data_IF_048637057221
#
_entry.id   IF_048637057221
#
_cell.length_a   1.000
_cell.length_b   1.000
_cell.length_c   1.000
_cell.angle_alpha   90.00
_cell.angle_beta   90.00
_cell.angle_gamma   90.00
#
_symmetry.space_group_name_H-M   'P 1'
#
loop_
_entity.id
_entity.type
_entity.pdbx_description
1 polymer ?
#
# COMPACT_ATOMS: atom_id res chain seq x y z
N UNK A 1 32.29 -14.50 -38.11
CA UNK A 1 32.38 -14.39 -39.62
C UNK A 1 31.54 -13.42 -39.86
N UNK A 2 31.97 -12.26 -40.85
CA UNK A 2 31.98 -10.86 -40.84
C UNK A 2 32.73 -9.82 -40.34
N UNK A 3 34.05 -9.22 -40.36
CA UNK A 3 34.72 -8.93 -41.50
C UNK A 3 33.72 -7.70 -42.02
N UNK A 4 34.01 -6.25 -41.68
CA UNK A 4 34.27 -4.95 -42.58
C UNK A 4 35.12 -3.83 -41.79
N UNK A 5 36.43 -3.42 -41.72
CA UNK A 5 36.78 -2.04 -42.96
C UNK A 5 36.50 -0.92 -42.21
N UNK A 6 37.73 -0.76 -41.21
CA UNK A 6 38.66 -0.08 -41.95
C UNK A 6 38.46 1.61 -42.76
N UNK A 7 38.27 3.01 -43.13
CA UNK A 7 38.66 3.83 -43.52
C UNK A 7 39.52 4.59 -43.12
N UNK A 8 40.82 4.56 -42.71
CA UNK A 8 41.82 5.60 -42.86
C UNK A 8 41.86 6.78 -43.85
N UNK A 9 41.35 7.82 -43.87
CA UNK A 9 42.33 9.22 -44.83
C UNK A 9 43.17 9.86 -43.80
N UNK A 10 44.18 10.13 -44.55
CA UNK A 10 45.24 10.88 -44.53
C UNK A 10 44.94 12.03 -45.76
N UNK A 11 45.36 13.34 -44.83
CA UNK A 11 44.84 14.62 -45.39
C UNK A 11 45.71 15.44 -45.47
N UNK A 12 47.18 15.19 -45.85
CA UNK A 12 48.32 16.06 -45.72
C UNK A 12 48.10 17.38 -46.75
N UNK A 13 47.70 18.50 -46.54
CA UNK A 13 47.94 19.45 -47.35
C UNK A 13 48.37 20.80 -47.11
N UNK A 14 49.44 21.11 -47.13
CA UNK A 14 50.77 22.15 -47.17
C UNK A 14 50.20 23.72 -46.51
N UNK A 15 51.14 24.42 -46.17
CA UNK A 15 51.58 25.75 -45.97
C UNK A 15 51.39 26.39 -46.92
N UNK A 16 50.67 27.32 -47.43
CA UNK A 16 51.16 28.78 -48.50
C UNK A 16 51.09 29.44 -47.51
N UNK A 17 51.76 30.10 -47.12
CA UNK A 17 52.18 31.17 -46.27
C UNK A 17 52.05 32.44 -47.76
N UNK A 18 51.04 33.35 -48.24
CA UNK A 18 50.85 34.72 -48.99
C UNK A 18 50.87 35.86 -48.51
N UNK A 19 51.56 36.32 -47.66
CA UNK A 19 51.63 37.62 -46.95
C UNK A 19 51.51 38.78 -48.32
N UNK A 20 50.30 39.15 -48.54
CA UNK A 20 49.55 39.83 -49.43
C UNK A 20 49.92 41.39 -48.37
N UNK A 21 50.83 42.07 -48.46
CA UNK A 21 50.31 43.56 -47.57
C UNK A 21 50.16 44.57 -48.26
N UNK A 22 48.24 44.69 -48.55
CA UNK A 22 48.09 45.89 -49.05
C UNK A 22 47.39 46.43 -48.17
N UNK A 23 48.73 48.00 -48.35
CA UNK A 23 48.23 48.71 -47.10
C UNK A 23 46.93 49.78 -47.51
N UNK A 24 45.91 49.16 -47.42
CA UNK A 24 44.56 50.38 -47.38
C UNK A 24 44.55 51.66 -46.53
N UNK A 25 44.85 52.77 -47.06
CA UNK A 25 44.59 54.05 -46.82
C UNK A 25 42.92 54.16 -46.43
N UNK A 26 43.30 54.39 -44.52
CA UNK A 26 42.00 54.32 -43.94
C UNK A 26 41.44 55.83 -44.20
N UNK A 27 40.29 55.67 -44.42
CA UNK A 27 39.10 56.93 -44.70
C UNK A 27 39.08 56.53 -42.78
N UNK A 28 39.25 57.55 -41.98
CA UNK A 28 38.56 57.60 -40.44
C UNK A 28 37.24 57.73 -40.90
N UNK A 29 36.53 56.66 -40.37
CA UNK A 29 34.60 56.95 -40.66
C UNK A 29 35.30 57.50 -39.05
N UNK A 30 34.07 58.96 -39.49
CA UNK A 30 34.01 59.72 -37.58
C UNK A 30 33.04 58.62 -36.89
N UNK A 31 33.38 58.00 -36.58
CA UNK A 31 32.40 57.07 -35.31
C UNK A 31 31.70 57.91 -34.46
N UNK A 32 30.35 58.33 -35.13
CA UNK A 32 29.66 59.46 -33.96
C UNK A 32 29.45 58.59 -32.44
N UNK A 33 29.84 59.56 -31.33
CA UNK A 33 29.47 59.11 -30.00
C UNK A 33 29.02 58.29 -29.85
N UNK A 34 28.91 56.77 -29.58
CA UNK A 34 27.56 56.25 -28.94
C UNK A 34 27.22 56.84 -27.88
N UNK A 35 26.63 57.44 -27.62
CA UNK A 35 25.05 57.93 -26.28
C UNK A 35 24.51 56.57 -25.88
N UNK A 36 24.94 56.28 -24.93
CA UNK A 36 24.16 55.04 -24.16
C UNK A 36 22.82 55.37 -24.01
N UNK A 37 22.23 54.39 -25.07
CA UNK A 37 20.23 54.83 -24.72
C UNK A 37 20.38 54.14 -23.58
N UNK A 38 19.96 55.04 -22.32
CA UNK A 38 19.06 54.97 -21.40
C UNK A 38 17.95 54.67 -21.35
N UNK A 39 17.92 52.81 -21.20
CA UNK A 39 16.62 52.15 -21.14
C UNK A 39 16.35 51.79 -19.83
N UNK A 40 14.96 52.46 -19.38
CA UNK A 40 14.56 51.80 -18.07
C UNK A 40 14.51 50.39 -17.77
N UNK A 41 14.77 50.17 -16.89
CA UNK A 41 14.60 49.14 -15.68
C UNK A 41 13.06 48.23 -15.85
N UNK A 42 13.00 47.05 -16.16
CA UNK A 42 10.94 46.22 -15.79
C UNK A 42 11.56 46.33 -14.36
N UNK A 43 9.98 46.33 -13.47
CA UNK A 43 9.97 45.76 -11.90
C UNK A 43 9.11 44.60 -12.47
N UNK A 44 9.36 43.69 -11.28
CA UNK A 44 9.08 42.83 -10.58
C UNK A 44 7.56 42.77 -10.01
N UNK A 45 6.31 42.77 -10.08
CA UNK A 45 5.47 43.25 -9.05
C UNK A 45 4.68 41.84 -8.49
N UNK A 46 4.46 40.78 -9.03
CA UNK A 46 3.77 39.75 -8.56
C UNK A 46 4.76 38.43 -9.27
N UNK A 47 5.43 38.02 -7.83
CA UNK A 47 5.46 36.57 -8.56
C UNK A 47 5.55 35.32 -6.92
N UNK A 48 5.44 34.28 -7.58
CA UNK A 48 5.16 33.26 -6.34
C UNK A 48 6.24 32.99 -5.19
N UNK A 49 5.91 33.50 -3.63
CA UNK A 49 7.21 32.72 -2.88
C UNK A 49 7.80 31.35 -3.06
N UNK A 50 6.65 30.53 -3.15
CA UNK A 50 6.74 29.26 -3.60
C UNK A 50 5.96 28.56 -4.89
N UNK A 51 7.02 27.61 -4.88
CA UNK A 51 6.32 27.34 -6.69
C UNK A 51 5.93 25.82 -6.54
N UNK A 52 4.99 25.33 -7.15
CA UNK A 52 5.53 23.61 -7.45
C UNK A 52 5.04 23.27 -8.67
N UNK A 53 6.06 23.12 -9.60
CA UNK A 53 6.78 22.56 -10.94
C UNK A 53 5.74 21.58 -11.67
N UNK A 54 5.33 20.79 -10.54
CA UNK A 54 4.40 19.49 -11.41
C UNK A 54 2.48 20.11 -11.20
N UNK A 55 2.65 20.86 -10.32
CA UNK A 55 0.57 21.36 -10.06
C UNK A 55 0.79 22.91 -10.38
N UNK A 56 1.40 23.41 -10.94
CA UNK A 56 0.92 25.30 -11.12
C UNK A 56 1.85 25.74 -12.57
N UNK A 57 1.29 26.64 -12.84
CA UNK A 57 2.00 27.67 -14.03
C UNK A 57 2.67 28.66 -13.26
N UNK A 58 3.77 28.84 -13.79
CA UNK A 58 4.66 29.82 -13.31
C UNK A 58 4.18 31.37 -13.73
N UNK A 59 3.59 31.95 -12.91
CA UNK A 59 3.02 33.25 -13.27
C UNK A 59 3.38 34.33 -12.62
N UNK A 60 4.08 34.83 -13.33
CA UNK A 60 4.72 36.37 -12.92
C UNK A 60 4.55 37.49 -13.81
N UNK A 61 4.07 38.86 -13.17
CA UNK A 61 4.29 39.75 -13.57
C UNK A 61 4.69 41.15 -13.24
N UNK A 62 4.58 42.42 -13.77
CA UNK A 62 5.29 43.27 -13.93
C UNK A 62 5.30 44.49 -14.68
N UNK A 63 6.03 45.60 -14.65
CA UNK A 63 5.48 46.77 -15.29
C UNK A 63 7.22 47.00 -15.75
N UNK A 64 6.83 47.45 -16.90
CA UNK A 64 8.24 47.83 -18.48
C UNK A 64 7.68 49.47 -18.99
N UNK A 65 8.90 49.79 -19.95
CA UNK A 65 8.14 50.61 -20.72
C UNK A 65 7.07 50.31 -21.91
N UNK A 66 5.85 51.34 -22.36
CA UNK A 66 4.73 50.61 -23.58
C UNK A 66 5.47 49.37 -24.44
N UNK A 67 4.96 48.22 -24.73
CA UNK A 67 5.39 47.84 -26.03
C UNK A 67 6.75 47.00 -26.11
N UNK A 68 7.60 47.39 -25.19
CA UNK A 68 8.76 46.75 -24.96
C UNK A 68 9.12 45.23 -24.92
N UNK A 69 10.29 44.98 -25.46
CA UNK A 69 10.41 43.13 -25.11
C UNK A 69 11.34 42.99 -24.14
N UNK A 70 10.36 42.46 -22.70
CA UNK A 70 10.79 42.04 -21.64
C UNK A 70 11.55 40.62 -21.81
N UNK A 71 12.28 40.38 -21.19
CA UNK A 71 13.24 38.77 -20.70
C UNK A 71 12.91 38.87 -19.45
N UNK A 72 12.92 37.45 -19.02
CA UNK A 72 12.89 37.32 -17.80
C UNK A 72 13.92 36.16 -17.45
N UNK A 73 14.84 36.07 -17.23
CA UNK A 73 15.85 34.94 -16.56
C UNK A 73 15.76 34.29 -15.07
N UNK A 74 15.77 33.01 -14.78
CA UNK A 74 15.49 32.44 -13.72
C UNK A 74 16.81 31.61 -14.01
N UNK A 75 17.52 31.95 -12.72
CA UNK A 75 18.98 31.46 -12.19
C UNK A 75 18.49 30.73 -11.04
N UNK A 76 19.61 29.80 -10.50
CA UNK A 76 20.22 28.75 -9.82
C UNK A 76 21.19 28.61 -10.26
N UNK A 77 22.22 28.47 -8.61
CA UNK A 77 23.32 27.87 -8.76
C UNK A 77 23.46 26.30 -8.99
N UNK A 78 24.47 26.20 -9.93
CA UNK A 78 24.90 25.02 -10.30
C UNK A 78 24.01 24.31 -11.33
N UNK A 79 22.41 25.32 -11.99
CA UNK A 79 21.69 25.05 -12.91
C UNK A 79 22.12 26.20 -14.09
N UNK A 80 21.67 25.61 -15.43
CA UNK A 80 21.97 26.13 -16.47
C UNK A 80 20.21 27.54 -16.20
N UNK A 81 20.64 28.65 -16.61
CA UNK A 81 19.90 29.80 -16.89
C UNK A 81 18.32 29.61 -17.69
N UNK A 82 17.48 29.36 -17.42
CA UNK A 82 16.05 29.36 -18.01
C UNK A 82 15.77 30.76 -18.28
N UNK A 83 15.51 31.10 -20.22
CA UNK A 83 15.18 33.15 -20.24
C UNK A 83 13.87 32.63 -20.93
N UNK A 84 13.25 33.48 -20.55
CA UNK A 84 11.81 33.57 -21.35
C UNK A 84 11.34 34.91 -21.25
N UNK A 85 10.67 35.44 -22.27
CA UNK A 85 10.49 36.36 -23.08
C UNK A 85 8.69 36.73 -23.38
N UNK A 86 8.73 38.13 -22.94
CA UNK A 86 6.98 38.58 -23.26
C UNK A 86 7.12 40.27 -23.77
N UNK A 87 5.98 40.25 -24.26
CA UNK A 87 5.74 41.63 -24.25
C UNK A 87 4.99 42.69 -23.79
N UNK A 88 5.47 43.78 -23.26
CA UNK A 88 4.46 44.86 -22.41
C UNK A 88 3.92 45.57 -23.50
N UNK A 89 2.10 45.47 -22.54
CA UNK A 89 0.92 45.97 -23.21
C UNK A 89 1.47 47.70 -23.14
N UNK A 90 0.69 48.06 -23.57
CA UNK A 90 0.19 49.77 -24.03
C UNK A 90 -0.07 50.48 -22.90
N UNK A 91 -0.27 50.08 -21.49
CA UNK A 91 -0.31 50.29 -20.10
C UNK A 91 1.64 50.08 -19.62
N UNK A 92 2.00 49.53 -20.30
CA UNK A 92 3.63 48.69 -19.79
C UNK A 92 3.82 47.88 -19.18
N UNK A 93 2.16 47.02 -18.68
CA UNK A 93 2.37 45.30 -18.41
C UNK A 93 2.79 44.37 -19.06
N UNK A 94 3.48 43.63 -18.12
CA UNK A 94 4.09 42.52 -18.72
C UNK A 94 3.28 41.26 -18.15
N UNK A 95 3.18 39.93 -18.65
CA UNK A 95 2.71 38.55 -18.08
C UNK A 95 3.58 37.62 -18.65
N UNK A 96 4.13 36.26 -18.00
CA UNK A 96 4.35 35.42 -18.15
C UNK A 96 3.90 34.17 -17.36
N UNK A 97 3.05 33.16 -18.43
CA UNK A 97 2.48 31.98 -17.72
C UNK A 97 2.73 30.84 -18.39
N UNK A 98 3.77 30.14 -17.74
CA UNK A 98 5.17 28.83 -18.30
C UNK A 98 4.42 28.17 -17.60
N UNK A 99 4.37 26.91 -18.42
CA UNK A 99 4.52 25.42 -17.09
C UNK A 99 6.12 24.70 -17.55
N UNK A 100 7.04 25.50 -16.45
CA UNK A 100 8.16 24.86 -16.10
C UNK A 100 8.69 24.23 -15.18
N UNK A 101 9.07 23.09 -15.84
CA UNK A 101 9.64 22.33 -14.85
C UNK A 101 11.43 22.52 -13.58
N UNK A 102 11.23 23.31 -12.84
CA UNK A 102 12.23 24.03 -11.88
C UNK A 102 12.65 22.56 -11.28
N UNK A 103 14.23 21.85 -10.95
CA UNK A 103 15.02 21.39 -9.71
C UNK A 103 14.01 21.86 -8.68
N UNK A 104 14.23 21.51 -7.65
CA UNK A 104 14.49 21.57 -5.87
C UNK A 104 15.03 22.63 -5.77
N UNK A 105 14.87 23.87 -4.86
CA UNK A 105 15.57 24.69 -3.99
C UNK A 105 14.78 26.12 -4.25
N UNK A 106 15.79 27.16 -4.38
CA UNK A 106 15.56 28.34 -4.30
C UNK A 106 16.13 29.09 -5.79
N UNK A 107 15.33 29.84 -6.34
CA UNK A 107 15.87 30.50 -7.78
C UNK A 107 15.32 32.01 -7.27
N UNK A 108 16.56 32.20 -8.45
CA UNK A 108 16.27 34.06 -8.70
C UNK A 108 16.00 34.14 -9.79
N UNK A 109 14.95 35.01 -10.03
CA UNK A 109 14.16 35.64 -10.67
C UNK A 109 14.89 37.34 -11.47
N UNK A 110 15.25 37.34 -12.34
CA UNK A 110 15.42 38.56 -13.01
C UNK A 110 14.42 39.00 -14.52
N UNK A 111 14.36 40.33 -14.58
CA UNK A 111 13.52 40.80 -15.80
C UNK A 111 14.72 42.17 -16.51
N UNK A 112 14.79 42.33 -17.60
CA UNK A 112 15.23 43.31 -18.58
C UNK A 112 14.64 43.21 -19.62
N UNK A 113 15.04 44.67 -20.12
CA UNK A 113 13.94 45.47 -21.11
C UNK A 113 15.27 44.92 -22.32
N UNK A 114 14.76 44.52 -23.92
CA UNK A 114 16.16 44.21 -24.94
C UNK A 114 15.39 45.16 -25.88
N UNK A 115 15.47 45.67 -25.98
CA UNK A 115 15.39 47.13 -27.58
C UNK A 115 16.55 47.31 -28.64
N UNK A 116 16.24 47.42 -29.88
CA UNK A 116 17.31 47.44 -30.89
C UNK A 116 18.77 46.77 -30.60
N UNK A 117 18.98 45.77 -30.00
CA UNK A 117 20.13 44.67 -29.75
C UNK A 117 20.88 45.35 -28.70
N UNK A 118 20.02 46.91 -27.75
CA UNK A 118 20.65 47.12 -26.73
C UNK A 118 19.56 46.51 -25.31
N UNK A 119 20.41 46.53 -24.26
CA UNK A 119 19.59 45.62 -23.07
C UNK A 119 18.96 46.98 -21.65
N UNK A 120 18.62 46.93 -21.01
CA UNK A 120 18.53 47.55 -19.75
C UNK A 120 19.44 46.89 -19.02
N UNK A 121 19.74 47.17 -17.97
CA UNK A 121 20.34 47.00 -16.56
C UNK A 121 18.63 46.04 -16.02
N UNK A 122 18.94 44.97 -15.18
CA UNK A 122 18.17 43.88 -15.22
C UNK A 122 17.53 44.66 -13.21
N UNK A 123 16.50 44.34 -13.43
CA UNK A 123 15.57 44.47 -12.14
C UNK A 123 15.82 43.49 -11.24
N UNK A 124 15.82 44.33 -9.87
CA UNK A 124 15.61 43.51 -8.93
C UNK A 124 15.68 42.38 -8.67
N UNK A 125 16.54 41.69 -8.18
CA UNK A 125 16.29 39.98 -8.04
C UNK A 125 14.50 39.60 -7.06
N UNK A 126 14.02 38.61 -7.12
CA UNK A 126 13.03 37.93 -6.93
C UNK A 126 13.00 36.23 -6.78
N UNK A 127 13.13 35.80 -5.15
CA UNK A 127 13.43 34.54 -4.49
C UNK A 127 12.07 33.91 -4.49
N UNK A 128 12.03 32.80 -5.64
CA UNK A 128 11.28 31.75 -5.52
C UNK A 128 11.67 30.36 -5.14
N UNK A 129 11.07 29.98 -4.28
CA UNK A 129 11.41 28.86 -3.51
C UNK A 129 10.57 27.49 -4.81
N UNK A 130 11.21 26.53 -5.41
CA UNK A 130 10.64 25.55 -6.28
C UNK A 130 10.48 24.28 -5.62
N UNK A 131 9.83 23.37 -4.96
CA UNK A 131 9.37 22.52 -4.62
C UNK A 131 8.14 21.55 -5.17
N UNK A 132 8.98 20.67 -5.11
CA UNK A 132 8.68 18.86 -5.77
C UNK A 132 8.11 18.48 -4.86
N UNK A 133 6.66 17.88 -5.49
CA UNK A 133 5.81 16.83 -4.73
C UNK A 133 5.25 16.03 -5.08
N UNK A 134 6.23 15.69 -6.10
CA UNK A 134 6.19 14.16 -6.50
C UNK A 134 7.70 13.21 -7.71
N UNK A 135 7.35 12.19 -8.16
CA UNK A 135 8.26 11.78 -8.69
C UNK A 135 7.93 11.82 -9.88
N UNK A 136 8.85 11.95 -11.32
CA UNK A 136 8.94 11.15 -12.57
C UNK A 136 9.41 10.02 -12.53
N UNK A 137 8.28 9.21 -12.99
CA UNK A 137 8.74 7.85 -14.08
C UNK A 137 8.68 7.82 -15.57
N UNK A 138 9.42 7.86 -16.11
CA UNK A 138 9.52 8.42 -17.67
C UNK A 138 8.41 9.42 -17.80
N UNK A 139 7.46 9.14 -18.62
CA UNK A 139 6.68 10.72 -19.07
C UNK A 139 5.09 10.45 -18.18
N UNK A 140 5.69 9.72 -16.78
CA UNK A 140 4.28 9.81 -16.05
C UNK A 140 5.01 10.71 -14.48
N UNK A 141 4.38 11.51 -14.58
CA UNK A 141 4.06 12.53 -13.07
C UNK A 141 3.19 11.91 -12.45
N UNK A 142 4.09 11.09 -10.61
CA UNK A 142 3.71 10.87 -9.73
C UNK A 142 3.69 11.84 -8.81
N UNK A 143 2.36 12.40 -8.25
CA UNK A 143 2.60 13.11 -7.13
C UNK A 143 1.84 12.26 -5.55
N UNK A 144 3.08 12.79 -4.75
CA UNK A 144 3.45 11.87 -3.54
C UNK A 144 1.87 11.58 -2.87
N UNK A 145 0.44 12.67 -2.76
CA UNK A 145 -0.16 12.40 -2.02
C UNK A 145 -0.99 11.59 -2.96
N UNK A 146 -0.91 11.34 -4.40
CA UNK A 146 -1.26 9.76 -5.29
C UNK A 146 -0.71 8.65 -5.06
N UNK A 147 0.25 9.08 -4.70
CA UNK A 147 1.30 7.15 -4.33
C UNK A 147 0.74 6.84 -3.10
N UNK A 148 0.52 7.86 -2.09
CA UNK A 148 0.18 7.56 -0.24
C UNK A 148 -1.47 7.02 -0.70
N UNK A 149 -1.87 7.87 -1.33
CA UNK A 149 -3.87 7.32 -1.66
C UNK A 149 -3.52 5.43 -1.87
N UNK A 150 -2.56 5.22 -3.00
CA UNK A 150 -2.57 4.01 -3.58
C UNK A 150 -1.78 2.85 -2.48
N UNK A 151 -0.60 3.74 -1.63
CA UNK A 151 -0.04 2.60 -0.89
C UNK A 151 -1.27 2.68 0.47
N UNK A 152 -2.12 3.39 0.80
CA UNK A 152 -2.86 3.30 1.87
C UNK A 152 -4.32 2.46 1.26
N UNK A 153 -4.49 2.13 0.24
CA UNK A 153 -5.71 1.11 -0.54
C UNK A 153 -5.06 -0.19 -0.04
N UNK A 154 -3.74 -0.14 -0.41
CA UNK A 154 -2.95 -1.58 -0.32
C UNK A 154 -2.77 -2.32 0.80
N UNK A 155 -2.46 -0.79 1.94
CA UNK A 155 -2.44 -1.58 2.96
C UNK A 155 -3.67 -2.18 3.62
N UNK A 156 -4.92 -1.52 3.72
CA UNK A 156 -6.10 -1.74 4.17
C UNK A 156 -6.69 -3.21 3.59
N UNK A 157 -6.50 -3.85 2.04
CA UNK A 157 -6.06 -4.63 1.13
C UNK A 157 -5.85 -5.82 2.39
N UNK A 158 -4.25 -5.51 2.46
CA UNK A 158 -3.46 -5.85 2.90
C UNK A 158 -4.05 -6.73 4.98
N UNK A 159 -4.73 -5.40 5.85
CA UNK A 159 -4.86 -5.71 7.03
C UNK A 159 -6.68 -6.53 6.66
N UNK A 160 -7.19 -5.90 5.60
CA UNK A 160 -7.95 -7.25 5.59
C UNK A 160 -8.37 -8.45 5.37
N UNK A 161 -7.28 -8.70 4.52
CA UNK A 161 -6.73 -10.56 4.75
C UNK A 161 -5.91 -10.74 5.73
N UNK A 162 -5.75 -10.29 6.39
CA UNK A 162 -4.93 -10.98 7.87
C UNK A 162 -6.05 -10.68 9.03
N UNK A 163 -7.01 -10.13 8.70
CA UNK A 163 -8.04 -10.20 9.71
C UNK A 163 -8.68 -11.12 9.11
N UNK A 164 -9.53 -11.47 7.93
CA UNK A 164 -9.79 -13.06 7.54
C UNK A 164 -9.04 -14.12 7.36
N UNK A 165 -7.74 -13.97 7.77
CA UNK A 165 -6.91 -15.49 7.87
C UNK A 165 -7.24 -15.55 9.06
N UNK A 166 -6.98 -14.54 10.08
CA UNK A 166 -6.97 -15.09 11.66
C UNK A 166 -8.29 -15.46 12.18
N UNK A 167 -9.67 -14.58 11.61
CA UNK A 167 -10.45 -15.09 11.63
C UNK A 167 -11.26 -16.53 11.22
N UNK A 168 -10.77 -16.91 10.06
CA UNK A 168 -10.92 -18.15 9.45
C UNK A 168 -9.81 -19.28 10.18
N UNK A 169 -8.59 -18.99 10.61
CA UNK A 169 -7.30 -19.74 11.63
C UNK A 169 -8.89 -20.00 12.53
N UNK A 170 -8.78 -18.82 13.50
CA UNK A 170 -9.90 -19.31 14.60
C UNK A 170 -10.93 -19.93 14.81
N UNK A 171 -11.91 -19.98 13.65
CA UNK A 171 -13.18 -20.85 13.03
C UNK A 171 -12.44 -22.26 12.87
N UNK A 172 -11.31 -22.18 12.17
CA UNK A 172 -10.87 -23.54 11.43
C UNK A 172 -11.10 -24.55 13.33
N UNK A 173 -10.06 -23.71 14.23
CA UNK A 173 -9.60 -24.50 15.43
C UNK A 173 -10.75 -24.70 16.53
N UNK A 174 -11.79 -23.58 16.56
CA UNK A 174 -13.07 -23.38 17.15
C UNK A 174 -13.38 -25.11 16.47
N UNK A 175 -13.97 -25.47 14.98
CA UNK A 175 -14.07 -26.58 14.82
C UNK A 175 -13.69 -27.74 15.38
N UNK A 176 -12.43 -27.99 15.18
CA UNK A 176 -11.54 -29.00 16.09
C UNK A 176 -11.51 -29.51 17.41
N UNK A 177 -11.71 -27.91 18.38
CA UNK A 177 -12.26 -28.13 19.83
C UNK A 177 -13.15 -28.41 19.59
N UNK A 178 -14.21 -28.16 19.38
CA UNK A 178 -16.05 -28.70 19.01
C UNK A 178 -15.64 -30.29 19.02
N UNK A 179 -15.30 -30.79 17.38
CA UNK A 179 -14.84 -32.10 17.40
C UNK A 179 -14.06 -33.00 19.10
N UNK A 180 -13.16 -32.41 19.54
CA UNK A 180 -12.63 -33.37 20.52
C UNK A 180 -13.39 -33.14 21.93
N UNK A 181 -14.39 -31.54 21.90
CA UNK A 181 -14.95 -31.76 23.03
C UNK A 181 -16.14 -32.70 22.97
N UNK A 182 -16.65 -33.08 21.57
CA UNK A 182 -17.62 -33.94 21.56
C UNK A 182 -17.51 -35.48 21.61
N UNK A 183 -16.08 -35.70 21.31
CA UNK A 183 -15.60 -36.95 21.75
C UNK A 183 -15.67 -37.50 23.22
N UNK A 184 -14.85 -36.79 23.90
CA UNK A 184 -14.82 -36.49 25.18
C UNK A 184 -16.31 -36.62 26.21
N UNK A 185 -17.41 -36.09 25.23
CA UNK A 185 -18.81 -36.10 25.93
C UNK A 185 -19.24 -37.47 25.28
N UNK A 186 -18.93 -37.53 25.00
CA UNK A 186 -19.42 -39.42 24.37
C UNK A 186 -19.14 -40.60 24.91
N UNK A 187 -17.25 -40.61 24.89
CA UNK A 187 -16.67 -41.42 25.97
C UNK A 187 -16.70 -41.06 27.99
N UNK A 188 -17.55 -39.83 28.10
CA UNK A 188 -17.93 -40.07 29.62
C UNK A 188 -18.87 -40.47 29.15
N UNK A 189 -20.59 -39.88 28.69
CA UNK A 189 -21.83 -40.93 28.26
C UNK A 189 -21.31 -42.75 28.08
N UNK A 190 -20.49 -43.07 27.37
CA UNK A 190 -20.59 -43.96 27.27
C UNK A 190 -19.94 -45.25 28.72
N UNK A 191 -18.81 -44.36 29.82
CA UNK A 191 -18.84 -44.44 30.77
C UNK A 191 -19.59 -44.53 31.89
N UNK A 192 -20.89 -43.59 32.15
CA UNK A 192 -21.46 -43.47 32.49
C UNK A 192 -22.49 -44.99 32.33
N UNK A 193 -23.08 -45.08 31.22
CA UNK A 193 -23.81 -45.92 30.59
C UNK A 193 -23.69 -47.20 31.27
N UNK A 194 -21.85 -47.52 30.88
CA UNK A 194 -21.60 -48.69 31.82
C UNK A 194 -21.35 -48.48 33.18
N UNK A 195 -21.36 -47.13 34.20
CA UNK A 195 -21.04 -47.93 35.89
C UNK A 195 -22.86 -47.42 35.79
N UNK A 196 -23.96 -47.04 35.45
CA UNK A 196 -25.20 -47.30 35.64
C UNK A 196 -25.86 -48.86 35.45
N UNK A 197 -25.50 -49.42 34.36
CA UNK A 197 -25.70 -51.04 34.00
C UNK A 197 -25.01 -51.58 35.49
N UNK A 198 -23.64 -51.84 35.77
CA UNK A 198 -23.06 -52.36 36.53
C UNK A 198 -24.13 -52.17 38.21
N UNK A 199 -24.15 -50.87 38.39
CA UNK A 199 -25.09 -50.86 39.12
C UNK A 199 -25.98 -50.97 39.55
N UNK A 200 -27.11 -51.01 38.04
CA UNK A 200 -28.64 -52.18 38.06
C UNK A 200 -28.35 -53.28 38.19
N UNK A 201 -27.36 -54.36 37.43
CA UNK A 201 -27.16 -55.49 37.61
C UNK A 201 -26.63 -55.79 39.28
N UNK A 202 -26.05 -55.01 39.84
CA UNK A 202 -25.62 -55.30 41.52
C UNK A 202 -27.33 -55.11 42.25
N UNK A 203 -27.52 -53.88 42.36
CA UNK A 203 -29.03 -54.00 42.82
C UNK A 203 -30.19 -55.23 42.20
N UNK A 204 -30.24 -55.69 41.01
CA UNK A 204 -31.36 -56.56 40.73
C UNK A 204 -30.46 -58.25 41.23
N UNK A 205 -29.59 -58.23 41.30
CA UNK A 205 -28.68 -59.53 41.71
C UNK A 205 -28.58 -59.67 43.71
N UNK A 206 -28.47 -58.69 43.76
CA UNK A 206 -29.10 -58.26 45.42
C UNK A 206 -30.59 -58.49 46.01
N UNK A 207 -31.54 -57.35 45.42
CA UNK A 207 -32.91 -57.78 45.30
C UNK A 207 -33.47 -59.33 44.91
N UNK A 208 -32.84 -59.73 44.27
CA UNK A 208 -33.03 -61.76 43.79
C UNK A 208 -32.64 -62.37 44.71
N UNK A 209 -31.61 -62.12 45.55
CA UNK A 209 -31.00 -63.13 46.69
C UNK A 209 -31.43 -62.72 48.16
N UNK A 210 -32.23 -61.36 48.22
CA UNK A 210 -33.20 -61.13 49.11
C UNK A 210 -34.26 -61.93 48.93
N UNK A 211 -34.54 -62.04 47.64
CA UNK A 211 -36.05 -62.59 47.95
C UNK A 211 -36.24 -63.95 47.79
N UNK A 212 -35.11 -64.65 47.34
CA UNK A 212 -34.61 -66.11 47.39
C UNK A 212 -34.45 -66.62 48.84
N UNK A 213 -33.95 -65.45 49.50
CA UNK A 213 -33.51 -66.00 51.05
C UNK A 213 -35.03 -65.81 52.32
N UNK A 214 -35.74 -65.07 51.42
CA UNK A 214 -37.23 -64.91 51.99
C UNK A 214 -38.24 -65.81 51.74
N UNK A 215 -37.97 -66.62 50.48
CA UNK A 215 -39.21 -67.44 49.98
C UNK A 215 -38.55 -68.96 51.00
N UNK A 216 -36.80 -69.17 50.82
CA UNK A 216 -36.14 -70.06 51.59
C UNK A 216 -37.08 -69.91 53.30
N UNK A 217 -36.95 -69.11 53.71
CA UNK A 217 -37.14 -69.33 55.40
C UNK A 217 -38.81 -68.93 55.48
N UNK A 218 -39.46 -68.63 54.50
CA UNK A 218 -40.71 -68.53 55.14
C UNK A 218 -41.72 -69.63 54.05
N UNK A 219 -40.95 -70.75 53.85
CA UNK A 219 -41.45 -71.78 53.35
C UNK A 219 -40.83 -72.51 54.30
N UNK A 220 -40.18 -72.76 55.06
CA UNK A 220 -39.41 -73.70 56.15
C UNK A 220 -40.75 -73.51 57.51
N UNK A 221 -40.71 -72.27 57.33
CA UNK A 221 -41.91 -71.80 58.69
C UNK A 221 -43.42 -72.85 57.94
N UNK A 222 -44.03 -72.57 56.85
CA UNK A 222 -45.39 -73.30 56.53
C UNK A 222 -45.63 -74.32 56.08
N UNK A 223 -44.68 -75.25 56.68
CA UNK A 223 -44.58 -76.91 56.44
C UNK A 223 -44.47 -77.16 55.02
N UNK A 224 -44.73 -76.50 54.17
CA UNK A 224 -45.00 -76.26 52.41
C UNK A 224 -44.28 -77.76 52.30
N UNK A 225 -44.83 -78.75 51.42
CA UNK A 225 -43.66 -80.19 50.47
C UNK A 225 -42.83 -79.32 49.75
N UNK A 226 -41.55 -80.00 49.22
CA UNK A 226 -40.73 -80.06 49.06
C UNK A 226 -40.45 -78.90 47.29
N UNK A 227 -42.02 -79.93 46.64
CA UNK A 227 -42.11 -79.97 45.56
C UNK A 227 -42.56 -78.32 45.01
N UNK A 228 -42.89 -77.81 45.73
CA UNK A 228 -43.80 -76.52 45.16
C UNK A 228 -42.87 -75.44 45.33
N UNK A 229 -41.47 -75.68 46.15
CA UNK A 229 -39.84 -74.63 46.37
C UNK A 229 -39.51 -74.60 45.69
N UNK A 230 -39.07 -76.15 44.76
CA UNK A 230 -38.21 -76.24 43.73
C UNK A 230 -38.89 -75.12 42.18
N UNK A 231 -40.06 -76.17 42.01
CA UNK A 231 -40.82 -75.06 40.86
C UNK A 231 -40.83 -73.63 41.26
N UNK A 232 -40.87 -73.08 42.04
CA UNK A 232 -41.27 -71.11 42.46
C UNK A 232 -39.60 -70.95 41.92
N UNK A 233 -38.19 -71.84 42.68
CA UNK A 233 -37.02 -71.41 42.49
C UNK A 233 -36.75 -71.83 40.88
N UNK A 234 -37.19 -72.49 40.48
CA UNK A 234 -37.14 -72.85 39.05
C UNK A 234 -37.46 -71.51 38.19
N UNK A 235 -38.87 -71.07 38.08
CA UNK A 235 -39.60 -70.09 37.78
C UNK A 235 -38.94 -68.80 38.00
N UNK A 236 -38.50 -68.56 39.18
CA UNK A 236 -37.14 -67.59 39.78
C UNK A 236 -36.07 -67.24 38.62
N UNK A 237 -35.39 -68.39 38.30
CA UNK A 237 -33.97 -68.79 37.88
C UNK A 237 -34.39 -67.97 36.68
N UNK A 238 -35.53 -68.61 35.49
CA UNK A 238 -36.16 -68.15 34.66
C UNK A 238 -36.28 -66.50 34.21
N UNK A 239 -36.93 -66.49 35.14
CA UNK A 239 -37.08 -64.72 35.20
C UNK A 239 -35.71 -64.05 35.36
N UNK A 240 -34.94 -64.45 36.07
CA UNK A 240 -33.35 -63.61 36.27
C UNK A 240 -32.83 -63.61 34.89
N UNK A 241 -32.92 -65.66 34.69
CA UNK A 241 -32.01 -65.30 33.10
C UNK A 241 -32.52 -64.39 31.98
N UNK A 242 -34.04 -64.42 31.90
CA UNK A 242 -34.21 -63.76 30.68
C UNK A 242 -34.39 -62.00 31.50
N UNK A 243 -34.18 -61.39 32.61
CA UNK A 243 -33.75 -60.02 32.83
C UNK A 243 -32.61 -60.02 32.82
N UNK A 244 -31.53 -61.27 32.55
CA UNK A 244 -30.20 -60.83 32.35
C UNK A 244 -29.69 -60.83 30.44
N UNK A 245 -30.66 -61.62 30.07
CA UNK A 245 -30.86 -61.31 28.94
C UNK A 245 -31.25 -60.11 27.43
N UNK A 246 -32.40 -59.64 28.61
CA UNK A 246 -32.51 -58.68 28.01
C UNK A 246 -31.84 -57.49 28.77
N UNK A 247 -31.23 -57.40 29.39
CA UNK A 247 -30.62 -56.13 29.82
C UNK A 247 -29.29 -56.28 28.88
N UNK A 248 -28.62 -57.87 28.61
CA UNK A 248 -27.63 -57.82 27.72
C UNK A 248 -28.20 -57.13 26.47
N UNK A 249 -29.36 -57.75 25.92
CA UNK A 249 -30.07 -57.12 24.34
C UNK A 249 -30.10 -55.77 24.35
N UNK A 250 -30.67 -54.97 25.27
CA UNK A 250 -30.62 -53.66 25.37
C UNK A 250 -29.00 -52.89 25.43
N UNK A 251 -28.37 -53.26 25.95
CA UNK A 251 -26.64 -53.14 26.19
C UNK A 251 -25.99 -53.01 25.04
N UNK A 252 -26.49 -54.19 23.64
CA UNK A 252 -26.37 -54.40 22.33
C UNK A 252 -27.12 -53.36 21.32
N UNK A 253 -27.90 -52.62 21.65
CA UNK A 253 -28.98 -52.09 20.78
C UNK A 253 -28.50 -50.64 20.65
N UNK A 254 -28.11 -50.34 21.55
CA UNK A 254 -27.67 -48.80 21.60
C UNK A 254 -26.00 -48.86 21.05
N UNK A 255 -25.82 -48.70 19.65
CA UNK A 255 -24.09 -48.63 19.09
C UNK A 255 -23.35 -47.45 19.61
#
# INVERSE_FOLDING_TARGET
MHRSSIHTSFSVFIFAVVSLLSSVAGTADAQSPIVPLDIAEPTIAISPDIFYPLDEILYVEGLARPHASVKVELRKSGAKPIRLSSQASANGEWTIAERLMLEKGDWEIRAQVVENGSASAWSNPRIIRAVINGFQVGNFTIKFSTAALYLSLLFMAGLSLLVYGSVRVRTMRRREENRIRQKRIRELESKLKQKELEELTKSVQKGFSEIRSDILEKGIAQGTLPQTQEESIEKLQTIQSKIEEEIHDVAKLDP
#
